data_IF_357344927887
#
_entry.id   IF_357344927887
#
_cell.length_a   1.000
_cell.length_b   1.000
_cell.length_c   1.000
_cell.angle_alpha   90.00
_cell.angle_beta   90.00
_cell.angle_gamma   90.00
#
_symmetry.space_group_name_H-M   'P 1'
#
loop_
_entity.id
_entity.type
_entity.pdbx_description
1 polymer ?
#
# COMPACT_ATOMS: atom_id res chain seq x y z
N UNK A 1 -29.64 -3.61 13.59
CA UNK A 1 -28.41 -4.50 11.87
C UNK A 1 -27.21 -3.62 12.36
N UNK A 2 -26.22 -4.53 13.38
CA UNK A 2 -25.12 -4.26 12.98
C UNK A 2 -24.66 -3.60 11.29
N UNK A 3 -24.48 -3.06 11.04
CA UNK A 3 -24.22 -2.60 9.39
C UNK A 3 -22.74 -3.04 9.78
N UNK A 4 -22.66 -4.41 9.30
CA UNK A 4 -21.09 -4.32 8.58
C UNK A 4 -20.37 -3.46 8.76
N UNK A 5 -19.14 -3.08 9.42
CA UNK A 5 -18.44 -2.12 8.88
C UNK A 5 -17.90 -2.77 7.75
N UNK A 6 -17.84 -1.97 6.63
CA UNK A 6 -16.85 -2.05 5.33
C UNK A 6 -15.69 -1.78 5.85
N UNK A 7 -14.77 -2.06 5.95
CA UNK A 7 -13.70 -1.94 6.13
C UNK A 7 -13.36 -1.01 5.26
N UNK A 8 -13.56 0.14 5.45
CA UNK A 8 -12.91 1.21 4.16
C UNK A 8 -11.33 1.26 4.09
N UNK A 9 -11.04 1.05 2.61
CA UNK A 9 -9.34 0.76 2.71
C UNK A 9 -8.83 2.15 3.01
N UNK A 10 -7.62 1.71 3.75
CA UNK A 10 -7.25 2.88 4.29
C UNK A 10 -5.65 2.97 3.74
N UNK A 11 -5.28 4.52 2.68
CA UNK A 11 -3.99 4.01 2.14
C UNK A 11 -2.88 4.08 3.05
N UNK A 12 -2.79 4.46 4.57
CA UNK A 12 -1.91 4.57 5.46
C UNK A 12 -1.84 3.12 5.98
N UNK A 13 -2.54 2.01 6.03
CA UNK A 13 -2.88 0.74 6.25
C UNK A 13 -2.36 -0.21 5.12
N UNK A 14 -2.37 0.10 4.05
CA UNK A 14 -2.20 -0.37 2.77
C UNK A 14 -0.12 0.13 2.66
N UNK A 15 -0.23 0.58 3.04
CA UNK A 15 1.10 1.43 2.93
C UNK A 15 1.99 0.70 3.83
N UNK A 16 2.15 0.62 5.00
CA UNK A 16 2.60 -0.24 6.17
C UNK A 16 2.59 -1.78 5.51
N UNK A 17 1.49 -2.62 5.15
CA UNK A 17 1.34 -3.91 4.98
C UNK A 17 2.55 -3.51 3.40
N UNK A 18 2.10 -2.84 2.88
CA UNK A 18 3.37 -2.91 1.12
C UNK A 18 4.94 -3.01 1.76
N UNK A 19 5.15 -1.74 2.88
CA UNK A 19 6.65 -2.06 3.61
C UNK A 19 6.93 -3.39 4.39
N UNK A 20 5.87 -3.78 4.74
CA UNK A 20 5.86 -5.15 5.29
C UNK A 20 6.23 -6.05 4.49
N UNK A 21 6.04 -6.08 2.97
CA UNK A 21 6.05 -7.34 2.02
C UNK A 21 7.56 -6.91 1.67
N UNK A 22 8.02 -5.13 1.58
CA UNK A 22 9.55 -5.36 1.01
C UNK A 22 10.42 -6.02 2.13
N UNK A 23 10.09 -5.48 3.27
CA UNK A 23 10.92 -6.10 4.01
C UNK A 23 10.93 -7.33 4.29
N UNK A 24 9.86 -8.40 3.94
CA UNK A 24 10.13 -9.77 3.87
C UNK A 24 10.69 -10.46 2.52
N UNK A 25 11.37 -9.24 1.65
CA UNK A 25 11.20 -9.21 0.03
C UNK A 25 10.63 -10.27 -0.56
N UNK A 26 9.19 -9.57 -0.73
CA UNK A 26 8.07 -9.80 -1.23
C UNK A 26 7.59 -8.91 -2.53
N UNK A 27 8.43 -8.68 -3.01
CA UNK A 27 8.65 -7.73 -3.84
C UNK A 27 7.42 -7.09 -4.58
N UNK A 28 7.11 -8.24 -5.35
CA UNK A 28 5.96 -8.26 -6.24
C UNK A 28 4.59 -7.80 -5.99
N UNK A 29 4.51 -8.66 -3.90
CA UNK A 29 3.26 -7.81 -3.72
C UNK A 29 3.44 -6.84 -3.03
N UNK A 30 4.16 -6.24 -2.81
CA UNK A 30 4.56 -4.67 -2.40
C UNK A 30 4.06 -3.84 -3.67
N UNK A 31 4.76 -4.61 -4.47
CA UNK A 31 4.55 -3.74 -6.11
C UNK A 31 3.17 -3.67 -6.21
N UNK A 32 2.39 -4.39 -6.47
CA UNK A 32 0.87 -4.66 -6.29
C UNK A 32 0.35 -3.41 -5.60
N UNK A 33 0.57 -3.64 -4.28
CA UNK A 33 -0.07 -3.22 -3.46
C UNK A 33 -0.17 -1.52 -3.28
N UNK A 34 1.16 -1.05 -3.75
CA UNK A 34 1.91 0.51 -3.88
C UNK A 34 0.68 0.88 -5.32
N UNK A 35 1.01 0.08 -6.77
CA UNK A 35 0.23 0.62 -7.77
C UNK A 35 -1.22 0.94 -7.37
N UNK A 36 -2.00 -0.26 -6.56
CA UNK A 36 -3.13 0.34 -5.76
C UNK A 36 -3.88 0.93 -5.03
N UNK A 37 -2.23 1.76 -4.00
CA UNK A 37 -2.81 2.34 -3.27
C UNK A 37 -2.75 3.82 -4.59
N UNK A 38 -2.02 3.86 -5.04
CA UNK A 38 -1.83 4.90 -5.86
C UNK A 38 -2.89 5.07 -7.28
N UNK A 39 -3.81 3.97 -7.30
CA UNK A 39 -4.77 4.23 -8.10
C UNK A 39 -6.22 4.26 -7.55
N UNK A 40 -5.75 4.28 -6.21
CA UNK A 40 -7.03 4.60 -4.66
C UNK A 40 -6.96 5.56 -4.24
N UNK A 41 -5.97 6.27 -4.35
CA UNK A 41 -5.52 7.15 -3.30
C UNK A 41 -4.46 7.83 -4.03
N UNK A 42 -4.57 8.79 -5.11
CA UNK A 42 -3.61 9.08 -5.82
C UNK A 42 -2.98 10.23 -4.62
N UNK A 43 -3.63 11.03 -4.24
CA UNK A 43 -3.16 12.33 -3.04
C UNK A 43 -2.12 11.64 -1.71
N UNK A 44 -2.19 10.18 -2.01
CA UNK A 44 -1.06 9.72 -0.65
C UNK A 44 0.40 9.63 -0.89
N UNK A 45 0.77 11.14 -1.16
CA UNK A 45 1.71 10.93 -1.30
C UNK A 45 3.57 9.63 -0.48
N UNK A 46 3.37 9.64 0.45
CA UNK A 46 3.88 8.65 1.85
C UNK A 46 4.14 8.02 0.69
N UNK A 47 3.09 7.19 0.45
CA UNK A 47 3.31 5.78 -0.68
C UNK A 47 4.23 5.74 -2.07
N UNK A 48 4.24 6.71 -2.72
CA UNK A 48 4.79 7.20 -3.67
C UNK A 48 6.48 7.18 -3.23
N UNK A 49 6.93 7.88 -2.18
CA UNK A 49 8.24 7.62 -1.53
C UNK A 49 8.52 6.55 -1.70
N UNK A 50 7.83 5.52 -0.61
CA UNK A 50 8.06 4.02 -0.37
C UNK A 50 8.11 3.02 -1.62
N UNK A 51 7.31 3.18 -2.47
CA UNK A 51 7.28 2.88 -3.60
C UNK A 51 8.07 2.65 -4.67
N UNK A 52 8.82 4.45 -4.52
CA UNK A 52 10.57 4.26 -5.32
C UNK A 52 11.36 3.64 -4.97
N UNK A 53 11.47 3.49 -3.71
CA UNK A 53 12.57 2.96 -3.28
C UNK A 53 12.12 0.99 -3.58
N UNK A 54 11.28 0.27 -3.53
CA UNK A 54 11.08 -1.04 -4.30
C UNK A 54 11.72 -1.20 -5.84
N UNK A 55 11.79 -0.03 -6.30
CA UNK A 55 11.77 0.14 -7.90
C UNK A 55 13.57 0.03 -8.14
N UNK A 56 14.21 0.59 -7.13
CA UNK A 56 15.52 0.49 -6.92
C UNK A 56 16.15 -0.75 -6.75
N UNK A 57 15.80 -1.76 -6.27
CA UNK A 57 16.01 -3.14 -6.06
C UNK A 57 15.83 -3.85 -6.98
#
# INVERSE_FOLDING_TARGET
MPRALAFEPDPQVMDNLAVFYVNAGRLDEARQLFEEIDRLFPEHHDSKIHHLGVLEY
#
